data_IF_994222238543
#
_entry.id   IF_994222238543
#
_cell.length_a   1.000
_cell.length_b   1.000
_cell.length_c   1.000
_cell.angle_alpha   90.00
_cell.angle_beta   90.00
_cell.angle_gamma   90.00
#
_symmetry.space_group_name_H-M   'P 1'
#
loop_
_entity.id
_entity.type
_entity.pdbx_description
1 polymer ?
#
# COMPACT_ATOMS: atom_id res chain seq x y z
N UNK A 1 16.37 5.82 -15.71
CA UNK A 1 16.51 6.80 -14.66
C UNK A 1 16.25 6.69 -13.54
N UNK A 2 16.75 6.54 -12.34
CA UNK A 2 16.46 6.08 -10.99
C UNK A 2 16.31 7.32 -10.28
N UNK A 3 14.64 7.46 -10.27
CA UNK A 3 14.53 9.10 -9.88
C UNK A 3 14.29 8.37 -8.21
N UNK A 4 15.38 8.94 -7.53
CA UNK A 4 15.25 8.79 -6.03
C UNK A 4 13.96 9.79 -5.66
N UNK A 5 13.13 10.01 -5.18
CA UNK A 5 12.21 10.25 -3.90
C UNK A 5 12.44 10.22 -2.60
N UNK A 6 12.61 11.38 -1.99
CA UNK A 6 13.00 11.33 -0.49
C UNK A 6 14.48 10.83 -0.02
N UNK A 7 14.88 10.26 -0.77
CA UNK A 7 16.08 9.67 -0.77
C UNK A 7 16.31 8.62 -0.95
N UNK A 8 15.20 7.78 -0.84
CA UNK A 8 15.10 6.72 -1.00
C UNK A 8 15.21 6.07 -2.23
N UNK A 9 15.52 4.81 -2.73
CA UNK A 9 15.68 3.95 -3.96
C UNK A 9 14.28 3.13 -4.82
N UNK A 10 13.68 3.98 -5.45
CA UNK A 10 12.74 3.10 -6.61
C UNK A 10 13.16 2.01 -6.68
N UNK A 11 12.38 0.49 -6.38
CA UNK A 11 12.74 -1.29 -6.96
C UNK A 11 13.13 -1.06 -8.45
N UNK A 12 14.00 -1.35 -8.89
CA UNK A 12 14.50 -1.32 -10.10
C UNK A 12 13.38 -1.64 -11.24
N UNK A 13 13.39 -0.97 -12.12
CA UNK A 13 12.03 -1.57 -12.96
C UNK A 13 12.72 -2.79 -13.82
N UNK A 14 14.54 -2.88 -13.97
CA UNK A 14 14.36 -4.30 -14.85
C UNK A 14 13.96 -5.67 -14.09
N UNK A 15 14.08 -5.65 -12.70
CA UNK A 15 13.61 -6.90 -11.62
C UNK A 15 12.70 -7.34 -11.94
N UNK A 16 11.49 -6.33 -11.53
CA UNK A 16 9.90 -6.87 -11.71
C UNK A 16 9.41 -7.25 -12.58
N UNK A 17 10.04 -6.68 -14.03
CA UNK A 17 9.55 -7.23 -15.42
C UNK A 17 9.79 -8.43 -15.49
N UNK A 18 10.68 -9.39 -14.73
CA UNK A 18 11.29 -10.69 -14.88
C UNK A 18 10.69 -11.63 -14.29
N UNK A 19 9.58 -10.93 -12.80
CA UNK A 19 8.94 -12.17 -12.37
C UNK A 19 7.67 -12.70 -12.72
N UNK A 20 7.83 -14.01 -13.64
CA UNK A 20 6.54 -14.54 -14.16
C UNK A 20 5.31 -14.52 -13.27
N UNK A 21 5.45 -14.75 -12.16
CA UNK A 21 4.31 -14.93 -11.04
C UNK A 21 3.09 -14.19 -10.45
N UNK A 22 3.81 -12.63 -10.61
CA UNK A 22 3.33 -11.57 -10.56
C UNK A 22 2.25 -11.43 -11.14
N UNK A 23 1.18 -10.46 -10.97
CA UNK A 23 0.14 -10.03 -11.77
C UNK A 23 0.70 -9.31 -12.36
N UNK A 24 -0.27 -7.76 -13.12
CA UNK A 24 0.17 -6.63 -14.12
C UNK A 24 0.18 -5.76 -12.69
N UNK A 25 -1.14 -5.74 -11.85
CA UNK A 25 -1.38 -4.98 -11.09
C UNK A 25 -0.01 -5.02 -9.49
N UNK A 26 0.29 -6.18 -9.23
CA UNK A 26 1.64 -6.19 -8.13
C UNK A 26 2.86 -5.89 -9.11
N UNK A 27 2.75 -6.04 -10.15
CA UNK A 27 4.19 -5.36 -11.16
C UNK A 27 4.30 -4.06 -10.82
N UNK A 28 3.40 -3.76 -11.17
CA UNK A 28 3.12 -1.96 -11.09
C UNK A 28 3.21 -1.22 -9.70
N UNK A 29 2.40 -2.15 -8.46
CA UNK A 29 2.79 -1.54 -7.06
C UNK A 29 3.92 -1.50 -6.88
N UNK A 30 4.99 -2.60 -6.87
CA UNK A 30 6.18 -2.95 -6.63
C UNK A 30 7.26 -1.84 -7.37
N UNK A 31 6.65 -1.31 -8.70
CA UNK A 31 7.81 -0.53 -9.49
C UNK A 31 7.33 0.75 -8.69
N UNK A 32 6.34 0.82 -7.95
CA UNK A 32 6.39 2.59 -7.42
C UNK A 32 6.26 2.44 -5.74
N UNK A 33 6.67 1.46 -5.15
CA UNK A 33 7.18 1.18 -4.18
C UNK A 33 8.40 1.17 -3.59
N UNK A 34 8.92 1.95 -2.90
CA UNK A 34 10.18 2.77 -2.79
C UNK A 34 10.50 2.30 -1.71
N UNK A 35 11.42 1.42 -1.56
CA UNK A 35 12.03 0.22 0.09
C UNK A 35 13.34 0.39 -0.30
N UNK A 36 13.35 0.71 1.01
CA UNK A 36 15.05 -0.09 1.24
C UNK A 36 15.43 -0.91 2.44
N UNK A 37 16.49 -1.45 2.11
CA UNK A 37 16.94 -2.89 2.67
C UNK A 37 16.45 -2.97 4.29
N UNK A 38 16.49 -1.80 4.90
CA UNK A 38 16.44 -1.48 6.42
C UNK A 38 14.84 -1.15 6.78
N UNK A 39 13.76 -1.36 5.64
CA UNK A 39 12.09 -1.15 5.92
C UNK A 39 11.68 -2.00 6.30
N UNK A 40 10.69 -1.67 7.04
CA UNK A 40 9.82 -2.73 7.40
C UNK A 40 8.50 -2.54 6.50
N UNK A 41 8.33 -3.86 5.78
CA UNK A 41 7.17 -3.41 4.88
C UNK A 41 6.10 -4.15 5.30
N UNK A 42 4.64 -3.77 5.61
CA UNK A 42 3.74 -4.87 5.82
C UNK A 42 2.79 -4.48 3.99
N UNK A 43 2.50 -6.24 3.61
CA UNK A 43 1.69 -6.29 2.90
C UNK A 43 0.73 -6.51 3.13
N UNK A 44 -0.69 -5.93 3.02
CA UNK A 44 -1.90 -5.55 3.92
C UNK A 44 -3.17 -6.87 2.80
N UNK A 45 -2.91 -7.12 2.31
CA UNK A 45 -3.76 -7.95 1.10
C UNK A 45 -2.33 -9.10 0.67
N UNK A 46 -1.75 -9.84 1.81
CA UNK A 46 -0.78 -10.42 1.27
C UNK A 46 -0.62 -11.75 0.32
N UNK A 47 -2.29 -12.47 0.41
CA UNK A 47 -2.65 -13.45 -0.69
C UNK A 47 -1.82 -14.68 -0.48
N UNK A 48 -1.32 -15.57 -1.76
CA UNK A 48 -0.36 -16.22 -1.69
C UNK A 48 1.33 -15.69 -1.49
N UNK A 49 1.34 -14.60 -0.94
CA UNK A 49 2.71 -14.55 -0.53
C UNK A 49 3.91 -14.07 -2.22
N UNK A 50 3.29 -13.47 -3.15
CA UNK A 50 4.54 -13.14 -3.99
C UNK A 50 4.71 -12.21 -4.19
N UNK A 51 4.15 -11.11 -4.09
CA UNK A 51 4.70 -9.26 -3.56
C UNK A 51 5.58 -9.99 -2.54
N UNK A 52 5.06 -10.89 -1.20
CA UNK A 52 6.06 -10.38 -0.40
C UNK A 52 7.36 -11.47 -0.22
N UNK A 53 7.42 -12.09 -0.97
CA UNK A 53 8.51 -13.18 -1.62
C UNK A 53 9.68 -12.52 -2.08
N UNK A 54 9.17 -11.52 -3.64
CA UNK A 54 10.07 -10.82 -3.84
C UNK A 54 10.30 -9.51 -3.04
N UNK A 55 9.72 -8.69 -2.63
CA UNK A 55 10.29 -7.74 -1.53
C UNK A 55 11.57 -8.60 -0.61
N UNK A 56 11.10 -9.71 -0.12
CA UNK A 56 12.14 -10.24 0.98
C UNK A 56 13.41 -10.37 -0.03
N UNK A 57 13.78 -11.64 -1.46
CA UNK A 57 14.19 -11.74 -2.02
C UNK A 57 15.43 -10.80 -2.54
N UNK A 58 14.50 -9.94 -3.30
CA UNK A 58 15.29 -8.74 -4.29
C UNK A 58 15.61 -7.73 -3.06
N UNK A 59 14.72 -7.21 -2.37
CA UNK A 59 15.06 -5.98 -1.50
C UNK A 59 15.29 -6.10 -0.43
N UNK A 60 15.56 -7.65 -0.24
CA UNK A 60 16.51 -7.63 1.49
C UNK A 60 15.58 -6.85 2.58
N UNK A 61 14.36 -6.58 2.66
CA UNK A 61 13.88 -5.36 3.77
C UNK A 61 13.20 -6.96 4.69
N UNK A 62 12.76 -6.49 5.97
CA UNK A 62 11.67 -6.77 6.34
C UNK A 62 9.96 -7.10 6.19
N UNK A 63 10.04 -7.81 5.82
CA UNK A 63 8.35 -8.01 5.22
C UNK A 63 7.54 -8.63 6.21
N UNK A 64 6.17 -8.40 6.97
CA UNK A 64 5.07 -8.90 7.56
C UNK A 64 3.95 -8.79 6.80
N UNK A 65 2.70 -9.52 7.02
CA UNK A 65 2.23 -9.45 5.81
C UNK A 65 0.46 -10.21 6.39
N UNK A 66 -0.90 -9.67 6.01
CA UNK A 66 -1.83 -9.54 7.13
C UNK A 66 -3.01 -10.11 5.73
N UNK A 67 -4.13 -10.97 6.06
CA UNK A 67 -4.91 -11.71 5.27
C UNK A 67 -6.28 -12.04 6.32
N UNK A 68 -7.41 -11.55 5.54
CA UNK A 68 -8.91 -12.27 6.47
C UNK A 68 -8.98 -13.43 5.77
N UNK A 69 -8.24 -14.31 4.96
CA UNK A 69 -8.28 -15.38 4.30
C UNK A 69 -7.35 -16.77 4.93
N UNK A 70 -7.79 -17.78 5.46
CA UNK A 70 -7.17 -18.66 6.35
C UNK A 70 -6.07 -19.55 5.24
N UNK A 71 -6.93 -19.63 4.07
CA UNK A 71 -6.02 -20.21 3.19
C UNK A 71 -4.76 -19.55 2.62
N UNK A 72 -5.07 -18.48 2.55
CA UNK A 72 -3.99 -17.30 2.06
C UNK A 72 -2.40 -17.24 2.61
N UNK A 73 -3.31 -17.23 3.98
CA UNK A 73 -1.81 -17.13 5.01
C UNK A 73 -1.28 -18.14 5.16
N UNK A 74 -2.33 -19.25 5.24
CA UNK A 74 -1.45 -21.11 5.64
C UNK A 74 -0.42 -20.96 3.73
N UNK A 75 -1.45 -20.71 2.81
CA UNK A 75 -0.46 -20.57 1.50
C UNK A 75 0.94 -19.43 1.62
N UNK A 76 0.60 -18.05 2.43
CA UNK A 76 1.88 -17.41 2.17
C UNK A 76 2.94 -17.54 3.33
N UNK A 77 2.60 -18.60 4.14
CA UNK A 77 3.06 -19.41 5.73
C UNK A 77 4.08 -20.38 5.14
N UNK A 78 3.67 -21.24 4.40
CA UNK A 78 4.98 -22.11 3.14
C UNK A 78 5.61 -21.35 2.34
N UNK A 79 5.49 -20.85 1.92
CA UNK A 79 5.96 -19.95 0.99
C UNK A 79 7.17 -18.96 2.13
N UNK A 80 6.81 -18.14 2.98
CA UNK A 80 7.23 -16.92 3.56
C UNK A 80 8.01 -17.55 5.23
N UNK A 81 8.51 -18.85 5.16
CA UNK A 81 8.74 -19.23 6.45
C UNK A 81 9.42 -18.68 7.70
N UNK A 82 10.02 -17.02 7.47
CA UNK A 82 10.82 -16.23 8.26
C UNK A 82 10.13 -15.13 8.16
N UNK A 83 9.07 -15.02 7.39
CA UNK A 83 8.20 -13.83 7.77
C UNK A 83 6.84 -13.89 8.68
N UNK A 84 6.45 -12.63 9.78
CA UNK A 84 5.51 -12.74 10.06
C UNK A 84 3.81 -12.44 9.18
N UNK A 85 3.19 -13.34 8.94
CA UNK A 85 2.27 -13.57 8.17
C UNK A 85 1.15 -14.33 9.15
N UNK A 86 0.10 -12.95 9.66
CA UNK A 86 -1.13 -13.11 10.51
C UNK A 86 -2.32 -13.60 9.70
N UNK A 87 -3.34 -13.74 10.27
CA UNK A 87 -4.57 -13.80 10.04
C UNK A 87 -5.46 -12.67 10.89
N UNK A 88 -6.01 -11.43 10.17
CA UNK A 88 -6.09 -10.98 10.46
C UNK A 88 -7.61 -9.86 9.65
N UNK A 89 -8.45 -9.30 10.00
CA UNK A 89 -9.34 -8.46 8.57
C UNK A 89 -8.30 -6.81 8.69
N UNK A 90 -8.16 -6.60 7.32
CA UNK A 90 -7.46 -5.26 7.33
C UNK A 90 -7.89 -3.85 7.95
N UNK A 91 -8.92 -4.30 8.44
CA UNK A 91 -9.29 -3.12 9.63
C UNK A 91 -9.57 -3.24 10.68
N UNK A 92 -8.44 -4.58 11.19
CA UNK A 92 -8.19 -4.15 12.47
C UNK A 92 -6.73 -4.88 12.38
N UNK A 93 -5.77 -4.22 11.94
CA UNK A 93 -4.17 -4.54 11.78
C UNK A 93 -3.36 -4.78 12.71
N UNK A 94 -2.94 -6.09 13.12
CA UNK A 94 -2.10 -6.47 14.91
C UNK A 94 -0.88 -6.28 15.05
N UNK A 95 -0.92 -4.71 14.43
CA UNK A 95 0.55 -3.77 14.56
C UNK A 95 0.31 -2.65 15.37
N UNK A 96 1.11 -2.53 15.99
CA UNK A 96 1.44 -1.06 16.80
C UNK A 96 1.55 0.42 15.58
N UNK A 97 1.26 1.29 15.94
CA UNK A 97 1.24 2.38 15.61
C UNK A 97 2.23 2.50 15.22
N UNK A 98 2.79 3.43 13.72
CA UNK A 98 4.07 3.55 13.28
C UNK A 98 4.67 2.03 13.15
N UNK A 99 4.40 1.19 12.99
CA UNK A 99 5.35 -0.13 12.91
C UNK A 99 5.69 -0.26 11.50
N UNK A 100 5.80 0.22 10.22
CA UNK A 100 6.13 -0.03 9.29
C UNK A 100 6.31 1.58 8.48
N UNK A 101 7.43 1.64 7.28
CA UNK A 101 7.62 2.24 6.16
C UNK A 101 7.30 2.74 5.26
N UNK A 102 6.69 1.04 4.54
CA UNK A 102 5.91 0.96 3.75
C UNK A 102 5.13 0.56 3.84
N UNK A 103 3.49 0.42 3.08
CA UNK A 103 1.79 -0.65 3.31
C UNK A 103 2.21 -0.49 2.00
N UNK A 104 1.95 -1.90 1.68
CA UNK A 104 1.07 -2.71 0.31
C UNK A 104 0.07 -2.97 0.18
N UNK A 105 -0.94 -2.47 -0.35
CA UNK A 105 -2.11 -2.78 -0.33
C UNK A 105 -3.14 -3.01 -1.63
N UNK A 106 -3.91 -4.31 -2.28
CA UNK A 106 -4.62 -4.39 -2.96
C UNK A 106 -6.03 -4.92 -2.72
N UNK A 107 -6.39 -3.04 -2.93
CA UNK A 107 -8.37 -3.19 -2.55
C UNK A 107 -8.76 -3.95 -3.46
N UNK A 108 -9.63 -4.84 -2.96
CA UNK A 108 -10.96 -5.13 -3.85
C UNK A 108 -12.25 -5.48 -3.02
N UNK A 109 -12.17 -4.47 -2.05
CA UNK A 109 -13.55 -4.15 -1.12
C UNK A 109 -14.35 -2.63 -1.73
N UNK A 110 -15.44 -2.65 -0.97
CA UNK A 110 -16.27 -2.01 -1.49
C UNK A 110 -16.11 -0.63 -0.92
N UNK A 111 -16.63 0.75 -0.63
CA UNK A 111 -16.30 2.03 -0.94
C UNK A 111 -16.53 2.05 1.41
N UNK A 112 -17.31 1.23 1.59
CA UNK A 112 -18.15 1.63 3.04
C UNK A 112 -16.75 1.13 3.63
N UNK A 113 -16.18 -0.16 3.61
CA UNK A 113 -14.98 -0.91 4.53
C UNK A 113 -13.75 -0.11 3.90
N UNK A 114 -13.25 0.75 3.05
CA UNK A 114 -12.14 1.55 2.78
C UNK A 114 -12.07 2.59 3.78
N UNK A 115 -12.70 3.71 4.19
CA UNK A 115 -12.41 4.17 5.51
C UNK A 115 -11.71 3.62 6.69
N UNK A 116 -12.23 2.82 6.44
CA UNK A 116 -11.57 1.51 8.32
C UNK A 116 -10.81 1.11 7.83
N UNK A 117 -10.42 0.63 6.73
CA UNK A 117 -8.71 -0.26 6.34
C UNK A 117 -7.62 1.02 5.97
N UNK A 118 -8.32 1.94 5.64
CA UNK A 118 -7.24 3.64 5.27
C UNK A 118 -6.55 3.65 6.73
N UNK A 119 -7.76 4.30 7.46
CA UNK A 119 -7.74 4.38 9.09
C UNK A 119 -6.41 3.43 10.04
N UNK A 120 -6.42 2.01 9.54
CA UNK A 120 -5.82 1.43 10.37
C UNK A 120 -4.68 1.26 9.49
N UNK A 121 -4.48 1.44 8.07
CA UNK A 121 -2.75 1.38 7.04
C UNK A 121 -2.32 2.44 7.57
N UNK A 122 -2.56 3.28 7.97
CA UNK A 122 -2.33 5.11 8.09
C UNK A 122 -2.31 5.14 9.89
N UNK A 123 -2.57 4.30 10.34
CA UNK A 123 -2.35 4.05 11.55
C UNK A 123 -1.02 3.78 12.08
N UNK A 124 -0.50 2.42 11.44
CA UNK A 124 0.49 1.24 11.32
C UNK A 124 1.56 1.90 10.70
N UNK A 125 1.34 2.76 9.62
CA UNK A 125 2.37 3.46 8.65
C UNK A 125 2.93 4.21 9.53
N UNK A 126 4.42 4.51 9.43
CA UNK A 126 5.17 5.56 10.30
C UNK A 126 4.98 7.07 10.06
N UNK A 127 5.12 7.59 10.24
CA UNK A 127 5.06 9.20 9.75
C UNK A 127 6.40 9.43 8.97
N UNK A 128 5.69 10.06 7.96
CA UNK A 128 6.98 10.06 5.95
C UNK A 128 7.12 8.68 5.26
N UNK A 129 6.25 7.70 5.92
CA UNK A 129 6.13 6.31 5.26
C UNK A 129 5.24 6.27 4.07
N UNK A 130 4.99 5.65 3.14
CA UNK A 130 4.67 5.48 2.05
C UNK A 130 3.83 4.43 2.23
N UNK A 131 2.55 4.78 1.55
CA UNK A 131 1.21 3.72 1.15
C UNK A 131 1.39 3.70 -0.61
N UNK A 132 1.39 2.05 -0.66
CA UNK A 132 1.13 2.02 -2.31
C UNK A 132 -0.17 1.18 -2.47
N UNK A 133 -0.99 1.59 -2.95
CA UNK A 133 -1.81 0.99 -3.20
C UNK A 133 -2.66 0.87 -4.80
N UNK A 134 -2.94 -0.42 -4.57
CA UNK A 134 -3.34 -1.31 -6.03
C UNK A 134 -5.06 -0.78 -6.09
N UNK A 135 -5.64 -0.70 -7.21
CA UNK A 135 -7.19 -1.13 -7.30
C UNK A 135 -7.30 -0.94 -8.79
N UNK A 136 -8.86 -1.63 -8.39
CA UNK A 136 -9.70 -1.76 -9.52
C UNK A 136 -10.48 -0.40 -9.96
N UNK A 137 -10.18 0.35 -11.08
CA UNK A 137 -10.70 1.33 -11.05
C UNK A 137 -11.10 1.69 -12.28
N UNK A 138 -12.09 1.17 -12.47
CA UNK A 138 -13.41 1.11 -13.95
C UNK A 138 -13.76 2.55 -13.96
N UNK A 139 -13.86 2.96 -15.45
CA UNK A 139 -14.31 4.62 -15.87
C UNK A 139 -15.98 4.30 -15.55
N UNK A 140 -16.62 5.34 -15.11
CA UNK A 140 -17.67 5.42 -14.45
C UNK A 140 -18.70 4.94 -15.29
N UNK A 141 -18.64 5.01 -16.78
CA UNK A 141 -19.21 4.54 -17.93
C UNK A 141 -19.57 2.90 -17.45
N UNK A 142 -18.49 2.24 -17.77
CA UNK A 142 -18.18 0.75 -17.54
C UNK A 142 -18.66 0.43 -16.18
N UNK A 143 -18.31 0.89 -15.15
CA UNK A 143 -18.92 0.42 -13.86
C UNK A 143 -20.29 0.62 -13.59
N UNK A 144 -21.39 1.56 -14.88
CA UNK A 144 -22.86 1.24 -15.10
C UNK A 144 -22.86 -0.21 -16.07
N UNK A 145 -22.40 -0.59 -16.81
CA UNK A 145 -22.20 -1.96 -17.58
C UNK A 145 -21.46 -3.03 -16.54
N UNK A 146 -21.42 -2.79 -15.93
CA UNK A 146 -20.65 -3.59 -14.42
C UNK A 146 -21.81 -4.22 -13.91
N UNK A 147 -21.92 -3.56 -13.82
CA UNK A 147 -23.23 -3.52 -12.56
C UNK A 147 -24.91 -3.96 -13.15
N UNK A 148 -24.45 -3.51 -14.65
CA UNK A 148 -26.01 -4.63 -15.15
C UNK A 148 -25.34 -5.92 -15.57
N UNK A 149 -24.14 -6.23 -15.67
CA UNK A 149 -23.82 -8.07 -16.06
C UNK A 149 -23.48 -8.56 -14.81
N UNK A 150 -23.40 -7.59 -13.81
CA UNK A 150 -22.89 -8.43 -12.32
C UNK A 150 -24.59 -8.47 -11.50
N UNK A 151 -25.25 -9.18 -11.86
CA UNK A 151 -26.80 -9.28 -11.04
C UNK A 151 -26.21 -10.00 -9.55
N UNK A 152 -26.15 -9.00 -8.73
CA UNK A 152 -26.12 -9.58 -7.29
C UNK A 152 -24.99 -9.40 -6.37
N UNK A 153 -23.88 -8.86 -6.75
CA UNK A 153 -22.73 -8.16 -5.75
C UNK A 153 -23.25 -6.80 -5.39
N UNK A 154 -22.99 -6.13 -4.38
CA UNK A 154 -23.74 -4.67 -3.96
C UNK A 154 -22.24 -3.78 -4.08
N UNK A 155 -21.04 -4.25 -4.05
CA UNK A 155 -19.86 -3.80 -3.75
C UNK A 155 -19.75 -2.61 -4.97
N UNK A 156 -19.91 -1.78 -4.42
CA UNK A 156 -19.75 -0.41 -5.41
C UNK A 156 -18.10 -0.56 -5.38
N UNK A 157 -18.07 -0.15 -6.63
CA UNK A 157 -16.47 0.09 -7.30
C UNK A 157 -16.18 1.71 -6.95
N UNK A 158 -14.70 1.69 -5.90
CA UNK A 158 -14.61 2.84 -5.80
C UNK A 158 -13.40 3.20 -7.09
N UNK A 159 -13.93 4.75 -7.35
CA UNK A 159 -13.58 5.50 -8.69
C UNK A 159 -12.38 6.17 -8.13
N UNK A 160 -11.35 6.28 -8.81
CA UNK A 160 -10.29 7.50 -8.21
C UNK A 160 -10.34 8.54 -7.74
N UNK A 161 -11.50 9.29 -7.96
CA UNK A 161 -12.53 10.84 -7.36
C UNK A 161 -12.12 10.00 -5.75
N UNK A 162 -13.45 9.21 -5.63
CA UNK A 162 -13.75 8.87 -4.62
C UNK A 162 -12.03 8.43 -3.60
N UNK A 163 -11.51 7.66 -4.14
CA UNK A 163 -10.19 7.08 -3.18
C UNK A 163 -9.24 8.70 -2.81
N UNK A 164 -8.95 9.29 -4.54
CA UNK A 164 -8.13 10.58 -3.93
C UNK A 164 -9.13 11.65 -2.74
N UNK A 165 -10.38 12.07 -3.10
CA UNK A 165 -10.87 12.43 -1.84
C UNK A 165 -10.71 12.11 -0.78
N UNK A 166 -11.29 10.29 -0.38
CA UNK A 166 -10.70 10.30 0.88
C UNK A 166 -9.38 10.19 1.57
N UNK A 167 -8.52 9.86 0.94
CA UNK A 167 -7.26 10.15 0.95
C UNK A 167 -6.78 11.45 1.14
N UNK A 168 -7.48 12.87 0.75
CA UNK A 168 -6.98 14.31 1.22
C UNK A 168 -7.37 15.09 2.29
N UNK A 169 -8.43 13.72 3.01
CA UNK A 169 -9.28 14.28 3.93
C UNK A 169 -8.33 13.70 5.54
N UNK A 170 -7.35 12.64 5.14
CA UNK A 170 -6.76 11.97 5.86
C UNK A 170 -4.95 12.62 5.72
N UNK A 171 -4.16 12.38 6.69
CA UNK A 171 -2.82 12.99 6.84
C UNK A 171 -1.81 12.56 5.95
N UNK A 172 -2.28 12.58 4.91
CA UNK A 172 -1.69 12.28 3.37
C UNK A 172 -0.99 13.34 2.81
N UNK A 173 0.01 13.33 2.23
CA UNK A 173 0.56 13.86 1.22
C UNK A 173 1.16 13.08 -0.01
N UNK A 174 1.53 14.22 -0.97
CA UNK A 174 1.91 13.50 -2.05
C UNK A 174 1.39 12.15 -2.78
N UNK A 175 0.29 12.86 -2.88
CA UNK A 175 -0.68 11.88 -3.77
C UNK A 175 -1.12 11.62 -5.27
N UNK A 176 -0.19 10.57 -5.54
CA UNK A 176 0.24 10.50 -6.67
C UNK A 176 -0.43 8.77 -7.52
N UNK A 177 -1.44 8.86 -8.91
CA UNK A 177 -2.60 8.33 -9.40
C UNK A 177 -1.61 7.79 -10.69
N UNK A 178 -0.73 6.33 -11.16
CA UNK A 178 -0.65 5.69 -12.42
C UNK A 178 -1.62 4.54 -12.55
N UNK A 179 -2.02 5.44 -13.60
CA UNK A 179 -2.97 3.67 -14.80
C UNK A 179 -2.13 3.22 -14.88
N UNK A 180 -2.11 1.70 -14.66
CA UNK A 180 -1.34 0.12 -15.31
C UNK A 180 -2.44 -0.47 -16.26
N UNK A 181 -3.46 -0.08 -16.49
CA UNK A 181 -4.27 -1.00 -17.46
C UNK A 181 -5.39 -0.50 -17.80
N UNK A 182 -6.31 -1.43 -18.58
CA UNK A 182 -8.21 -1.21 -18.88
C UNK A 182 -8.22 -1.39 -17.31
N UNK A 183 -8.91 -0.10 -16.57
CA UNK A 183 -9.60 -0.46 -15.48
C UNK A 183 -8.45 -1.07 -14.32
N UNK A 184 -7.71 -0.75 -13.96
CA UNK A 184 -6.33 -0.61 -13.29
C UNK A 184 -5.72 0.59 -13.05
N UNK A 185 -5.13 0.82 -11.59
CA UNK A 185 -4.31 1.36 -11.27
C UNK A 185 -3.59 1.69 -10.20
N UNK A 186 -2.63 2.20 -9.75
CA UNK A 186 -1.85 2.29 -8.35
C UNK A 186 -1.83 3.87 -8.13
N UNK A 187 -1.90 3.68 -7.08
CA UNK A 187 -2.68 4.90 -6.18
C UNK A 187 -0.70 5.11 -4.87
N UNK A 188 -0.03 6.03 -5.09
CA UNK A 188 0.75 6.20 -3.95
C UNK A 188 0.60 7.39 -3.20
N UNK A 189 0.95 7.72 -1.99
CA UNK A 189 0.66 8.31 -0.96
C UNK A 189 1.57 8.32 0.22
N UNK A 190 2.02 9.42 0.95
CA UNK A 190 2.84 9.64 2.02
C UNK A 190 2.13 9.94 3.53
N UNK A 191 2.63 9.21 4.38
CA UNK A 191 2.05 9.69 5.57
C UNK A 191 2.78 11.04 6.38
N UNK A 192 2.04 12.47 6.61
CA UNK A 192 2.07 12.83 6.97
C UNK A 192 3.69 13.13 7.67
N UNK A 193 4.33 13.89 7.70
CA UNK A 193 5.25 13.97 9.15
C UNK A 193 4.81 15.23 10.09
N UNK A 194 4.31 14.80 11.25
CA UNK A 194 4.48 16.03 12.36
C UNK A 194 4.97 17.04 12.08
N UNK A 195 4.62 17.92 12.25
CA UNK A 195 5.52 19.13 11.97
C UNK A 195 6.33 19.78 13.11
N UNK A 196 7.58 19.37 13.28
CA UNK A 196 8.71 20.06 14.25
C UNK A 196 8.11 21.21 15.10
N UNK A 197 7.06 21.16 15.92
CA UNK A 197 6.53 22.40 16.86
C UNK A 197 8.07 22.60 17.51
N UNK A 198 8.65 23.79 17.14
CA UNK A 198 8.93 24.65 18.16
C UNK A 198 11.03 24.05 18.90
N UNK A 199 11.36 24.27 17.89
CA UNK A 199 12.90 24.59 18.24
C UNK A 199 12.75 26.40 18.69
N UNK A 200 12.13 26.29 19.60
CA UNK A 200 12.36 27.95 20.76
C UNK A 200 14.03 28.33 20.14
N UNK A 201 14.33 29.10 19.09
CA UNK A 201 15.69 29.98 19.13
C UNK A 201 15.70 30.84 20.22
N UNK A 202 15.90 29.74 21.54
CA UNK A 202 16.71 30.34 22.91
C UNK A 202 17.34 31.36 21.99
N UNK A 203 17.62 32.77 21.96
CA UNK A 203 18.27 33.84 21.81
C UNK A 203 19.16 34.05 22.98
N UNK A 204 19.92 33.50 22.99
CA UNK A 204 21.04 33.98 24.34
C UNK A 204 21.86 35.65 24.20
N UNK A 205 20.86 36.45 24.73
CA UNK A 205 21.41 37.49 24.07
C UNK A 205 22.12 37.80 25.81
N UNK A 206 23.65 37.60 25.07
CA UNK A 206 24.92 37.84 25.89
C UNK A 206 24.88 39.55 26.32
N UNK A 207 24.98 40.21 27.40
CA UNK A 207 25.44 41.33 27.64
C UNK A 207 26.86 41.03 28.05
#
# INVERSE_FOLDING_TARGET
MITKVQGKTVSGELSVKACPRLNPLEKAMLRWAVVDPEDRVLDACVGRGLMAEYLRRNMQCEVCGVSSDMEEVRSARARLQSCDIVYAPVGDIPWREGAFDTVLMQWKGDADSLDRMLGEVLRVLKPGGQLVLGAACWPAAMNALRRWMSAGTESTPVNRCTLQTRLTDLSIEQVSWQRTGLGTGVMTAWKRKPALDGVQADGDMIR
#
